data_IF_338517740199
#
_entry.id   IF_338517740199
#
_cell.length_a   1.000
_cell.length_b   1.000
_cell.length_c   1.000
_cell.angle_alpha   90.00
_cell.angle_beta   90.00
_cell.angle_gamma   90.00
#
_symmetry.space_group_name_H-M   'P 1'
#
loop_
_entity.id
_entity.type
_entity.pdbx_description
1 polymer ?
#
# COMPACT_ATOMS: atom_id res chain seq x y z
N UNK A 1 -18.50 16.62 43.19
CA UNK A 1 -19.60 17.50 42.73
C UNK A 1 -19.44 16.51 41.28
N UNK A 2 -20.77 16.21 40.44
CA UNK A 2 -21.12 15.80 39.27
C UNK A 2 -22.28 16.50 39.15
N UNK A 3 -21.99 17.38 37.49
CA UNK A 3 -23.31 17.63 37.21
C UNK A 3 -23.65 17.51 35.52
N UNK A 4 -24.64 16.72 35.52
CA UNK A 4 -25.52 16.00 34.19
C UNK A 4 -25.41 17.42 33.48
N UNK A 5 -25.73 16.89 31.98
CA UNK A 5 -26.92 16.78 30.68
C UNK A 5 -26.96 16.12 30.13
N UNK A 6 -27.69 15.55 29.51
CA UNK A 6 -28.65 14.67 28.39
C UNK A 6 -29.62 15.17 28.33
N UNK A 7 -29.78 15.09 26.76
CA UNK A 7 -31.27 15.75 26.00
C UNK A 7 -31.44 14.94 24.91
N UNK A 8 -32.43 14.59 24.84
CA UNK A 8 -32.86 13.35 23.75
C UNK A 8 -33.43 13.98 21.98
N UNK A 9 -33.46 12.65 21.50
CA UNK A 9 -34.25 12.96 19.88
C UNK A 9 -35.67 12.97 20.06
N UNK A 10 -36.03 13.64 18.16
CA UNK A 10 -37.09 13.31 17.52
C UNK A 10 -37.24 14.71 16.68
N UNK A 11 -38.12 14.02 15.36
CA UNK A 11 -38.24 14.55 13.94
C UNK A 11 -36.84 13.72 13.08
N UNK A 12 -37.09 13.11 11.63
CA UNK A 12 -38.49 12.70 11.27
C UNK A 12 -38.46 13.47 9.62
N UNK A 13 -38.90 12.79 8.67
CA UNK A 13 -39.38 13.28 7.12
C UNK A 13 -38.41 12.77 6.02
N UNK A 14 -38.72 11.74 5.28
CA UNK A 14 -39.55 11.26 4.48
C UNK A 14 -40.30 12.02 3.37
N UNK A 15 -39.33 11.82 2.53
CA UNK A 15 -39.91 11.51 1.19
C UNK A 15 -38.40 11.20 0.07
N UNK A 16 -38.35 9.87 -0.94
CA UNK A 16 -39.05 9.54 -1.58
C UNK A 16 -38.28 9.92 -2.83
N UNK A 17 -38.60 9.15 -4.17
CA UNK A 17 -37.41 8.83 -5.55
C UNK A 17 -38.80 8.21 -6.65
N UNK A 18 -38.80 9.07 -7.59
CA UNK A 18 -39.39 8.76 -9.19
C UNK A 18 -38.60 9.87 -9.35
N UNK A 19 -38.24 9.59 -11.14
CA UNK A 19 -37.99 8.46 -12.20
C UNK A 19 -39.06 9.22 -13.04
N UNK A 20 -38.57 8.44 -14.37
CA UNK A 20 -39.85 8.69 -15.78
C UNK A 20 -40.03 10.29 -16.27
N UNK A 21 -40.64 10.57 -17.49
CA UNK A 21 -39.44 9.97 -18.84
C UNK A 21 -39.74 10.70 -20.23
N UNK A 22 -39.73 10.84 -20.90
CA UNK A 22 -39.37 10.71 -22.47
C UNK A 22 -40.32 11.56 -22.63
N UNK A 23 -40.75 12.32 -23.56
CA UNK A 23 -40.48 13.54 -25.05
C UNK A 23 -42.19 13.24 -25.58
N UNK A 24 -42.62 13.37 -26.93
CA UNK A 24 -43.43 14.69 -27.25
C UNK A 24 -44.92 14.54 -28.34
N UNK A 25 -44.91 15.43 -28.85
CA UNK A 25 -46.47 15.98 -30.05
C UNK A 25 -47.62 15.85 -29.76
N UNK A 26 -48.45 16.00 -31.28
CA UNK A 26 -49.65 16.22 -31.44
C UNK A 26 -50.35 17.68 -31.64
N UNK A 27 -51.01 18.35 -32.21
CA UNK A 27 -51.38 18.78 -33.78
C UNK A 27 -52.42 19.54 -33.65
N UNK A 28 -52.73 20.26 -35.03
CA UNK A 28 -53.20 19.88 -36.31
C UNK A 28 -52.01 21.01 -36.97
N UNK A 29 -52.83 21.54 -38.56
CA UNK A 29 -53.97 21.95 -39.60
C UNK A 29 -53.04 21.58 -40.85
N UNK A 30 -54.03 21.43 -41.48
CA UNK A 30 -53.98 21.62 -42.92
C UNK A 30 -54.93 21.20 -44.04
N UNK A 31 -55.52 21.64 -45.23
CA UNK A 31 -55.77 21.29 -46.60
C UNK A 31 -55.71 22.37 -47.98
N UNK A 32 -55.43 21.80 -49.04
CA UNK A 32 -55.68 22.17 -50.36
C UNK A 32 -54.78 23.24 -50.79
N UNK A 33 -54.28 23.37 -51.78
CA UNK A 33 -54.34 22.61 -53.24
C UNK A 33 -54.36 22.83 -54.56
N UNK A 34 -53.33 22.36 -55.56
CA UNK A 34 -53.79 22.34 -57.02
C UNK A 34 -52.73 22.97 -58.14
N UNK A 35 -51.93 21.92 -58.36
CA UNK A 35 -51.23 21.48 -59.44
C UNK A 35 -49.92 22.33 -60.30
N UNK A 36 -49.15 21.63 -60.95
CA UNK A 36 -47.98 22.05 -61.30
C UNK A 36 -47.93 22.84 -62.43
N UNK A 37 -46.70 23.65 -63.09
CA UNK A 37 -45.07 22.93 -63.25
C UNK A 37 -44.18 24.64 -63.53
N UNK A 38 -43.00 23.36 -63.00
CA UNK A 38 -41.87 23.36 -63.76
C UNK A 38 -41.13 24.99 -64.51
N UNK A 39 -40.20 25.73 -63.83
CA UNK A 39 -39.02 25.95 -64.50
C UNK A 39 -37.51 26.41 -63.82
N UNK A 40 -36.74 26.33 -64.41
CA UNK A 40 -35.59 27.53 -64.06
C UNK A 40 -34.49 26.96 -62.81
N UNK A 41 -33.51 26.86 -62.96
CA UNK A 41 -32.37 26.76 -61.74
C UNK A 41 -31.85 27.39 -60.84
N UNK A 42 -32.10 27.45 -60.02
CA UNK A 42 -32.04 28.73 -58.69
C UNK A 42 -30.44 28.94 -58.91
N UNK A 43 -30.36 30.26 -59.07
CA UNK A 43 -28.67 30.40 -58.07
C UNK A 43 -28.71 31.26 -56.61
N UNK A 44 -28.41 30.27 -55.90
CA UNK A 44 -28.47 30.54 -54.54
C UNK A 44 -27.46 31.72 -53.84
N UNK A 45 -27.77 32.40 -53.16
CA UNK A 45 -27.34 33.69 -52.50
C UNK A 45 -26.88 33.59 -51.11
N UNK A 46 -25.77 33.84 -50.43
CA UNK A 46 -25.04 33.73 -49.01
C UNK A 46 -24.99 35.09 -48.48
N UNK A 47 -24.94 35.11 -47.26
CA UNK A 47 -24.62 36.58 -46.68
C UNK A 47 -22.60 36.02 -45.74
N UNK A 48 -22.25 37.00 -46.67
CA UNK A 48 -20.61 36.61 -46.33
C UNK A 48 -20.45 36.49 -44.30
N UNK A 49 -21.44 37.97 -43.78
CA UNK A 49 -21.54 37.83 -42.43
C UNK A 49 -22.22 36.82 -41.61
N UNK A 50 -23.34 35.78 -42.65
CA UNK A 50 -24.25 35.29 -41.90
C UNK A 50 -24.49 34.10 -43.27
N UNK A 51 -23.53 32.74 -42.70
CA UNK A 51 -23.57 32.30 -43.94
C UNK A 51 -24.96 31.21 -43.80
N UNK A 52 -26.10 31.05 -42.46
CA UNK A 52 -26.58 30.06 -42.52
C UNK A 52 -28.09 31.25 -43.29
N UNK A 53 -27.38 32.23 -43.65
CA UNK A 53 -28.48 33.19 -44.67
C UNK A 53 -28.60 32.18 -46.09
N UNK A 54 -29.44 31.39 -46.35
CA UNK A 54 -29.10 31.20 -48.00
C UNK A 54 -30.54 31.73 -48.57
N UNK A 55 -30.62 32.11 -49.80
CA UNK A 55 -31.33 32.36 -50.38
C UNK A 55 -31.36 32.16 -51.77
N UNK A 56 -32.47 31.65 -52.33
CA UNK A 56 -32.79 31.56 -53.95
C UNK A 56 -32.71 32.85 -54.85
N UNK A 57 -32.08 33.54 -55.70
CA UNK A 57 -32.28 34.95 -55.72
C UNK A 57 -31.47 35.69 -55.10
N UNK A 58 -30.60 37.25 -55.62
CA UNK A 58 -29.97 38.27 -55.81
C UNK A 58 -31.44 38.93 -54.39
N UNK A 59 -30.72 39.82 -53.21
CA UNK A 59 -31.35 40.58 -52.32
C UNK A 59 -30.50 40.78 -51.14
N UNK A 60 -30.59 41.41 -50.21
CA UNK A 60 -30.15 41.94 -49.20
C UNK A 60 -30.84 40.70 -48.49
N UNK A 61 -29.79 40.51 -46.66
CA UNK A 61 -29.09 39.64 -45.60
C UNK A 61 -30.50 40.70 -45.04
N UNK A 62 -31.46 39.86 -44.27
CA UNK A 62 -32.36 40.81 -43.58
C UNK A 62 -32.04 40.76 -42.19
N UNK A 63 -30.59 40.08 -41.66
CA UNK A 63 -29.89 40.22 -40.15
C UNK A 63 -29.26 41.69 -40.40
N UNK A 64 -28.11 41.72 -41.43
CA UNK A 64 -27.32 42.97 -41.40
C UNK A 64 -27.43 43.66 -42.45
N UNK A 65 -28.37 43.72 -43.25
CA UNK A 65 -29.28 44.74 -44.55
C UNK A 65 -27.99 44.59 -45.67
N UNK A 66 -26.73 44.40 -45.71
CA UNK A 66 -25.92 43.95 -47.28
C UNK A 66 -26.17 42.86 -47.96
N UNK A 67 -26.14 43.51 -49.39
CA UNK A 67 -26.80 42.43 -50.04
C UNK A 67 -25.64 40.91 -50.30
N UNK A 68 -26.54 40.02 -50.44
CA UNK A 68 -26.27 38.39 -51.05
C UNK A 68 -25.13 38.00 -51.78
N UNK A 69 -24.02 37.21 -51.67
CA UNK A 69 -23.39 36.96 -53.00
C UNK A 69 -23.46 35.97 -53.08
N UNK A 70 -22.76 35.33 -54.47
CA UNK A 70 -23.76 33.99 -55.23
C UNK A 70 -22.69 32.77 -54.63
N UNK A 71 -23.26 31.95 -54.12
CA UNK A 71 -22.64 30.58 -53.70
C UNK A 71 -22.02 29.93 -55.01
N UNK A 72 -20.85 30.27 -55.36
CA UNK A 72 -20.38 29.44 -56.38
C UNK A 72 -20.34 27.95 -56.49
N UNK A 73 -20.52 27.17 -57.74
CA UNK A 73 -20.52 25.43 -56.94
C UNK A 73 -18.79 25.13 -57.56
N UNK A 74 -18.38 23.81 -57.23
CA UNK A 74 -16.78 23.49 -57.65
C UNK A 74 -16.90 23.25 -58.85
N UNK A 75 -15.83 23.41 -59.40
CA UNK A 75 -15.66 22.76 -60.85
C UNK A 75 -15.32 21.50 -60.63
N UNK A 76 -15.95 21.03 -61.92
CA UNK A 76 -15.18 19.33 -62.11
C UNK A 76 -14.33 19.82 -63.21
N UNK A 77 -13.55 18.52 -62.62
CA UNK A 77 -12.06 18.24 -63.60
C UNK A 77 -12.34 16.95 -64.93
N UNK A 78 -11.33 16.61 -65.37
CA UNK A 78 -10.06 17.13 -66.19
C UNK A 78 -10.31 17.96 -67.22
N UNK A 79 -9.56 18.72 -67.87
CA UNK A 79 -9.04 19.15 -69.30
C UNK A 79 -7.53 18.97 -69.09
N UNK A 80 -6.66 18.50 -70.05
CA UNK A 80 -5.09 18.89 -70.21
C UNK A 80 -3.89 18.73 -69.45
N UNK A 81 -3.12 17.86 -69.33
CA UNK A 81 -1.97 17.92 -68.51
C UNK A 81 -0.68 18.99 -69.21
N UNK A 82 -0.45 19.77 -68.68
CA UNK A 82 0.64 20.61 -68.73
C UNK A 82 2.26 20.32 -68.61
N UNK A 83 2.69 19.66 -69.68
CA UNK A 83 3.70 19.74 -69.13
C UNK A 83 4.73 20.15 -68.90
N UNK A 84 5.26 20.06 -67.68
CA UNK A 84 6.49 20.94 -67.46
C UNK A 84 7.80 20.92 -67.18
N UNK A 85 8.37 21.83 -67.52
CA UNK A 85 9.87 21.76 -67.54
C UNK A 85 11.14 22.78 -67.34
N UNK A 86 12.00 22.41 -65.97
CA UNK A 86 12.55 22.80 -64.68
C UNK A 86 14.29 22.78 -65.45
N UNK A 87 14.53 23.76 -65.00
CA UNK A 87 16.56 23.92 -65.13
C UNK A 87 16.53 22.83 -63.78
N UNK A 88 17.57 22.11 -64.14
CA UNK A 88 18.23 21.65 -62.76
C UNK A 88 19.24 22.35 -61.77
N UNK A 89 19.83 23.72 -62.48
CA UNK A 89 20.55 24.43 -61.66
C UNK A 89 19.92 25.77 -61.37
N UNK A 90 18.67 26.09 -61.88
CA UNK A 90 17.68 27.51 -61.42
C UNK A 90 16.27 26.87 -61.27
N UNK A 91 15.85 26.47 -60.12
CA UNK A 91 14.39 25.95 -60.49
C UNK A 91 13.70 26.79 -60.29
N UNK A 92 13.64 28.36 -60.17
CA UNK A 92 12.95 29.42 -59.92
C UNK A 92 12.59 29.08 -61.95
N UNK A 93 13.06 29.03 -62.81
CA UNK A 93 12.59 28.83 -64.23
C UNK A 93 12.37 27.26 -64.59
N UNK A 94 11.00 28.02 -64.78
CA UNK A 94 9.40 26.98 -64.84
C UNK A 94 9.30 27.24 -66.71
N UNK A 95 9.09 26.10 -67.45
CA UNK A 95 8.75 26.10 -68.80
C UNK A 95 7.50 25.21 -69.13
N UNK A 96 6.35 25.64 -69.49
CA UNK A 96 5.68 24.69 -70.35
C UNK A 96 6.00 23.68 -71.62
N UNK A 97 7.46 23.76 -72.13
CA UNK A 97 7.78 22.87 -73.16
C UNK A 97 9.61 22.80 -72.95
N UNK A 98 9.85 22.34 -73.51
CA UNK A 98 11.29 21.96 -73.63
C UNK A 98 12.15 22.96 -74.42
N UNK A 99 12.74 24.13 -73.93
CA UNK A 99 13.64 24.67 -74.41
C UNK A 99 14.87 24.67 -73.73
N UNK A 100 16.16 25.52 -73.79
CA UNK A 100 17.21 25.91 -73.66
C UNK A 100 17.19 27.03 -71.98
N UNK A 101 17.72 27.12 -71.23
CA UNK A 101 17.43 27.85 -69.66
C UNK A 101 18.27 29.10 -70.18
N UNK A 102 17.50 30.36 -70.02
CA UNK A 102 18.02 31.74 -70.66
C UNK A 102 18.78 32.29 -69.65
N UNK A 103 19.40 31.45 -68.53
CA UNK A 103 20.52 31.97 -67.27
C UNK A 103 21.78 31.26 -67.94
N UNK A 104 22.11 29.55 -68.26
CA UNK A 104 23.41 29.04 -68.53
C UNK A 104 22.97 28.18 -69.51
N UNK A 105 22.36 28.30 -70.47
CA UNK A 105 22.32 27.72 -71.92
C UNK A 105 22.23 26.05 -71.94
N UNK A 106 21.70 26.15 -70.72
CA UNK A 106 21.45 24.04 -70.66
C UNK A 106 19.69 23.84 -70.80
N UNK A 107 19.38 22.69 -71.80
CA UNK A 107 18.35 21.91 -72.10
C UNK A 107 17.52 22.23 -70.49
N UNK A 108 16.50 22.35 -70.45
CA UNK A 108 15.46 22.08 -69.18
C UNK A 108 14.98 20.67 -69.49
N UNK A 109 14.65 20.00 -68.48
CA UNK A 109 14.50 18.66 -67.86
C UNK A 109 12.90 18.69 -67.77
N UNK A 110 11.81 17.34 -68.04
CA UNK A 110 10.60 17.11 -67.85
C UNK A 110 10.45 17.13 -65.97
N UNK A 111 9.60 17.67 -65.65
CA UNK A 111 9.54 17.32 -64.25
C UNK A 111 8.38 16.53 -64.22
N UNK A 112 9.17 14.88 -63.63
CA UNK A 112 8.46 13.98 -63.14
C UNK A 112 7.68 14.31 -62.24
N UNK A 113 6.13 14.18 -62.13
CA UNK A 113 5.12 14.44 -61.36
C UNK A 113 5.35 13.07 -60.24
N UNK A 114 5.99 12.82 -58.92
CA UNK A 114 5.91 11.83 -58.14
C UNK A 114 4.80 11.02 -57.73
N UNK A 115 3.97 10.36 -59.05
CA UNK A 115 2.85 9.80 -58.87
C UNK A 115 3.13 8.72 -57.73
N UNK A 116 2.49 8.83 -56.42
CA UNK A 116 2.26 8.53 -55.42
C UNK A 116 1.67 7.22 -55.36
N UNK A 117 2.77 6.03 -55.38
CA UNK A 117 1.89 4.83 -55.91
C UNK A 117 1.12 4.00 -54.64
N UNK A 118 -0.18 4.11 -55.49
CA UNK A 118 -1.03 3.61 -54.19
C UNK A 118 -1.29 2.06 -54.01
N UNK A 119 -0.30 1.81 -53.03
CA UNK A 119 -0.47 0.38 -53.28
C UNK A 119 -1.40 -0.27 -52.42
N UNK A 120 -2.08 -1.10 -52.97
CA UNK A 120 -3.80 -1.22 -52.39
C UNK A 120 -3.81 -1.86 -51.45
N UNK A 121 -4.17 -0.97 -49.86
CA UNK A 121 -5.01 -1.35 -48.90
C UNK A 121 -4.81 -2.26 -48.15
N UNK A 122 -3.94 -2.50 -46.90
CA UNK A 122 -3.71 -2.69 -45.84
C UNK A 122 -4.97 -2.11 -45.12
N UNK A 123 -6.08 -2.34 -44.14
CA UNK A 123 -6.66 -1.79 -43.54
C UNK A 123 -6.25 -0.76 -42.73
N UNK A 124 -5.50 0.28 -42.57
CA UNK A 124 -4.79 1.20 -41.70
C UNK A 124 -5.80 1.30 -40.62
N UNK A 125 -5.54 1.72 -39.35
CA UNK A 125 -6.08 2.15 -38.42
C UNK A 125 -6.41 3.17 -38.05
N UNK A 126 -7.65 3.16 -37.90
CA UNK A 126 -8.67 4.58 -38.00
C UNK A 126 -7.94 5.76 -37.11
N UNK A 127 -7.88 7.04 -38.14
CA UNK A 127 -7.14 8.10 -37.15
C UNK A 127 -6.01 7.94 -37.20
N UNK A 128 -4.99 6.96 -37.98
CA UNK A 128 -3.62 7.40 -38.02
C UNK A 128 -3.49 7.04 -39.41
N UNK A 129 -2.46 8.02 -39.85
CA UNK A 129 -1.69 8.13 -41.57
C UNK A 129 -0.63 6.58 -41.54
N UNK A 130 -1.04 5.87 -42.22
CA UNK A 130 -0.15 4.75 -42.62
C UNK A 130 0.86 4.85 -43.53
N UNK A 131 2.17 4.57 -43.00
CA UNK A 131 3.56 5.03 -43.52
C UNK A 131 3.95 4.27 -43.86
N UNK A 132 4.29 3.31 -45.23
CA UNK A 132 5.18 2.29 -45.53
C UNK A 132 6.82 2.42 -45.27
N UNK A 133 7.18 1.81 -44.67
CA UNK A 133 8.92 1.59 -44.89
C UNK A 133 9.78 0.51 -44.65
N UNK A 134 10.53 0.47 -46.09
CA UNK A 134 11.01 -0.55 -46.71
C UNK A 134 12.18 -1.85 -46.08
N UNK A 135 12.16 -2.75 -45.92
CA UNK A 135 12.51 -3.83 -45.19
C UNK A 135 14.06 -3.83 -45.30
N UNK A 136 14.35 -3.02 -46.04
CA UNK A 136 16.11 -2.59 -45.76
C UNK A 136 16.67 -1.76 -44.88
N UNK A 137 15.44 -0.40 -45.16
CA UNK A 137 15.45 0.53 -43.61
C UNK A 137 15.15 -0.03 -42.66
N UNK A 138 13.97 -0.64 -42.64
CA UNK A 138 13.60 -1.75 -41.15
C UNK A 138 14.35 -2.47 -40.72
N UNK A 139 15.76 -2.56 -41.22
CA UNK A 139 16.43 -3.75 -41.22
C UNK A 139 17.60 -2.96 -40.25
N UNK A 140 18.11 -2.25 -40.95
CA UNK A 140 19.07 -1.02 -40.84
C UNK A 140 18.85 -0.13 -39.54
N UNK A 141 17.92 0.21 -39.50
CA UNK A 141 17.26 1.24 -38.06
C UNK A 141 17.15 -0.02 -37.04
N UNK A 142 17.16 -1.36 -36.77
CA UNK A 142 17.23 -2.35 -35.94
C UNK A 142 16.14 -2.43 -35.62
N UNK A 143 14.91 -1.77 -36.01
CA UNK A 143 13.71 -1.48 -35.47
C UNK A 143 12.69 -2.49 -34.85
N UNK A 144 12.49 -2.32 -33.52
CA UNK A 144 11.64 -3.36 -32.36
C UNK A 144 10.80 -2.78 -31.85
N UNK A 145 9.98 -3.74 -32.44
CA UNK A 145 8.74 -3.97 -32.27
C UNK A 145 7.79 -4.79 -30.89
N UNK A 146 7.04 -4.86 -30.12
CA UNK A 146 6.39 -5.56 -29.08
C UNK A 146 4.86 -5.40 -28.97
N UNK A 147 4.12 -6.94 -29.06
CA UNK A 147 2.21 -6.96 -29.38
C UNK A 147 2.29 -6.03 -27.88
N UNK A 148 1.05 -5.18 -28.50
CA UNK A 148 0.26 -4.28 -27.03
C UNK A 148 -0.13 -5.33 -26.53
N UNK A 149 -0.18 -5.30 -24.69
CA UNK A 149 -0.95 -6.28 -23.94
C UNK A 149 -1.48 -5.35 -22.78
N UNK A 150 -2.73 -5.62 -22.40
CA UNK A 150 -3.42 -4.92 -21.09
C UNK A 150 -2.96 -5.09 -19.42
N UNK A 151 -1.63 -5.03 -19.70
CA UNK A 151 -1.84 -5.65 -18.00
C UNK A 151 -1.53 -4.29 -17.33
N UNK A 152 -1.77 -4.82 -15.76
CA UNK A 152 -1.61 -3.87 -14.72
C UNK A 152 -0.24 -3.14 -13.78
N UNK A 153 -0.20 -1.99 -14.68
CA UNK A 153 0.86 -1.11 -14.54
C UNK A 153 1.22 -1.23 -12.86
N UNK A 154 2.15 -1.46 -12.03
CA UNK A 154 2.14 -1.08 -10.21
C UNK A 154 3.55 -0.71 -10.49
N UNK A 155 3.60 0.47 -10.33
CA UNK A 155 4.98 1.01 -9.66
C UNK A 155 5.26 0.89 -8.08
N UNK A 156 5.68 -0.18 -8.03
CA UNK A 156 6.37 -0.79 -6.85
C UNK A 156 7.19 0.10 -5.61
N UNK A 157 6.89 0.61 -4.57
CA UNK A 157 6.91 1.11 -3.56
C UNK A 157 8.20 0.79 -3.01
N UNK A 158 9.27 1.34 -3.02
CA UNK A 158 10.20 1.13 -2.70
C UNK A 158 11.30 2.13 -1.61
N UNK A 159 10.68 1.69 -0.05
CA UNK A 159 11.72 2.77 1.21
C UNK A 159 12.52 2.07 1.73
N UNK A 160 13.37 2.61 2.58
CA UNK A 160 13.89 2.37 3.60
C UNK A 160 13.21 1.73 4.81
N UNK A 161 13.44 0.78 5.60
CA UNK A 161 13.19 0.34 6.86
C UNK A 161 14.09 0.09 7.92
N UNK A 162 13.31 0.17 9.30
CA UNK A 162 14.13 -0.32 11.09
C UNK A 162 13.85 -1.46 10.43
N UNK A 163 14.47 -2.78 11.17
CA UNK A 163 13.78 -3.62 12.01
C UNK A 163 13.74 -3.22 12.98
N UNK A 164 12.44 -3.80 14.02
CA UNK A 164 12.22 -3.12 15.55
C UNK A 164 11.81 -4.61 15.73
N UNK A 165 10.99 -4.90 17.13
CA UNK A 165 10.96 -5.87 18.24
C UNK A 165 9.71 -5.84 17.62
N UNK A 166 9.20 -7.03 18.10
CA UNK A 166 7.22 -7.28 18.10
C UNK A 166 7.22 -6.77 19.41
N UNK A 167 6.13 -5.72 19.68
CA UNK A 167 6.20 -5.29 21.04
C UNK A 167 5.52 -5.89 21.87
N UNK A 168 4.83 -6.96 21.07
CA UNK A 168 3.58 -7.75 21.70
C UNK A 168 4.30 -8.74 22.20
N UNK A 169 5.61 -9.21 21.95
CA UNK A 169 6.27 -10.19 22.48
C UNK A 169 7.74 -10.22 23.21
N UNK A 170 7.45 -8.47 23.71
CA UNK A 170 8.52 -8.61 24.98
C UNK A 170 7.63 -8.71 26.29
N UNK A 171 8.49 -9.41 27.15
CA UNK A 171 8.08 -9.84 28.44
C UNK A 171 8.95 -9.72 29.51
N UNK A 172 8.33 -8.70 30.09
CA UNK A 172 8.79 -8.11 31.78
C UNK A 172 8.86 -9.05 32.45
N UNK A 173 9.95 -9.38 33.55
CA UNK A 173 10.14 -9.78 34.26
C UNK A 173 10.21 -9.45 35.15
N UNK A 174 9.14 -9.44 36.44
CA UNK A 174 8.87 -8.46 38.04
C UNK A 174 9.09 -10.00 39.04
N UNK A 175 9.65 -9.69 40.46
CA UNK A 175 8.87 -10.09 41.88
C UNK A 175 7.56 -9.77 41.76
N UNK A 176 6.88 -10.40 42.77
CA UNK A 176 5.89 -10.03 43.63
C UNK A 176 5.82 -9.61 45.23
N UNK A 177 7.18 -9.47 45.44
CA UNK A 177 7.42 -9.45 47.07
C UNK A 177 8.90 -9.12 47.24
N UNK A 178 9.45 -8.73 47.91
CA UNK A 178 10.73 -7.78 48.11
C UNK A 178 11.76 -8.52 48.41
N UNK A 179 12.15 -8.82 47.21
CA UNK A 179 13.83 -9.35 47.24
C UNK A 179 15.29 -8.98 47.13
N UNK A 180 15.93 -9.65 47.40
CA UNK A 180 17.65 -9.47 47.13
C UNK A 180 18.11 -10.34 46.18
N UNK A 181 19.29 -10.02 44.85
CA UNK A 181 19.26 -11.20 44.12
C UNK A 181 20.78 -11.85 44.57
N UNK A 182 20.41 -12.82 45.13
CA UNK A 182 21.78 -13.76 45.59
C UNK A 182 22.77 -13.97 44.40
N UNK A 183 21.94 -14.73 42.98
CA UNK A 183 22.58 -14.88 41.77
C UNK A 183 22.13 -14.82 40.44
N UNK A 184 22.80 -15.01 39.62
CA UNK A 184 22.40 -14.39 38.18
C UNK A 184 23.12 -14.81 37.26
N UNK A 185 22.03 -15.97 37.08
CA UNK A 185 22.12 -16.63 35.63
C UNK A 185 21.95 -16.09 34.10
N UNK A 186 21.09 -15.31 34.48
CA UNK A 186 21.05 -14.53 33.14
C UNK A 186 22.10 -13.31 32.95
N UNK A 187 23.34 -13.55 32.93
CA UNK A 187 24.82 -12.60 33.16
C UNK A 187 24.91 -11.73 32.11
N UNK A 188 24.46 -11.57 30.98
CA UNK A 188 24.63 -10.57 29.74
C UNK A 188 23.58 -10.49 28.83
N UNK A 189 23.25 -9.33 28.45
CA UNK A 189 22.26 -9.05 27.67
C UNK A 189 22.39 -9.79 26.12
N UNK A 190 21.33 -9.98 25.47
CA UNK A 190 21.79 -10.71 23.83
C UNK A 190 21.97 -12.40 24.18
N UNK A 191 21.87 -12.87 25.49
CA UNK A 191 21.33 -14.40 26.33
C UNK A 191 20.65 -14.35 25.09
N UNK A 192 20.16 -15.67 24.92
CA UNK A 192 19.32 -16.81 24.74
C UNK A 192 18.71 -17.84 25.80
N UNK A 193 17.55 -17.43 26.41
CA UNK A 193 16.97 -18.22 27.45
C UNK A 193 15.56 -19.05 26.91
N UNK A 194 15.42 -20.03 27.82
CA UNK A 194 14.05 -20.96 27.57
C UNK A 194 13.28 -20.76 28.34
N UNK A 195 11.68 -21.02 27.87
CA UNK A 195 10.50 -20.73 28.98
C UNK A 195 11.00 -21.84 30.08
N UNK A 196 10.94 -21.69 31.42
CA UNK A 196 10.96 -22.33 32.74
C UNK A 196 12.28 -22.19 32.75
N UNK A 197 13.85 -21.88 32.15
CA UNK A 197 15.10 -21.37 32.35
C UNK A 197 14.83 -20.72 33.90
N UNK A 198 16.31 -20.82 34.60
CA UNK A 198 16.44 -20.37 35.33
C UNK A 198 17.04 -18.47 35.03
N UNK A 199 16.83 -17.59 35.36
CA UNK A 199 17.72 -16.38 35.08
C UNK A 199 17.61 -15.98 35.83
N UNK A 200 17.51 -15.72 37.45
CA UNK A 200 18.61 -15.49 39.07
C UNK A 200 17.48 -16.19 39.99
N UNK A 201 18.48 -16.33 41.16
CA UNK A 201 18.44 -16.68 42.58
C UNK A 201 17.96 -15.94 43.25
N UNK A 202 16.78 -15.33 43.74
CA UNK A 202 16.42 -14.58 45.19
C UNK A 202 16.32 -14.67 46.88
N UNK A 203 16.75 -14.00 47.32
CA UNK A 203 16.21 -14.25 48.81
C UNK A 203 15.16 -12.93 49.38
N UNK A 204 14.29 -13.91 49.63
CA UNK A 204 13.23 -12.50 50.32
C UNK A 204 12.62 -13.21 51.80
N UNK A 205 12.99 -12.45 53.19
CA UNK A 205 12.37 -12.44 54.04
C UNK A 205 10.63 -13.24 54.40
N UNK A 206 9.94 -12.47 53.54
CA UNK A 206 8.55 -12.31 53.32
C UNK A 206 8.46 -14.00 52.86
N UNK A 207 9.12 -13.89 51.81
CA UNK A 207 8.81 -16.23 51.15
C UNK A 207 9.21 -16.59 51.90
N UNK A 208 10.55 -16.42 52.67
CA UNK A 208 11.07 -17.87 53.51
C UNK A 208 10.23 -17.82 54.94
N UNK A 209 9.15 -16.49 55.64
CA UNK A 209 8.26 -17.16 56.60
C UNK A 209 7.64 -17.75 55.89
N UNK A 210 6.97 -17.68 54.62
CA UNK A 210 6.08 -17.66 54.68
C UNK A 210 5.97 -18.96 54.26
N UNK A 211 7.42 -19.68 53.62
CA UNK A 211 8.00 -21.35 53.86
C UNK A 211 7.21 -21.98 54.95
N UNK A 212 8.12 -21.71 56.08
CA UNK A 212 7.68 -21.57 57.19
C UNK A 212 6.63 -21.88 57.89
N UNK A 213 5.51 -20.78 57.37
CA UNK A 213 4.13 -21.25 57.85
C UNK A 213 3.56 -22.59 57.18
N UNK A 214 3.69 -21.94 56.14
CA UNK A 214 3.36 -23.65 54.80
C UNK A 214 3.61 -25.04 55.65
N UNK A 215 4.55 -24.72 56.13
CA UNK A 215 5.34 -26.32 56.49
C UNK A 215 4.69 -26.52 58.52
N UNK A 216 4.16 -25.31 59.04
CA UNK A 216 4.14 -25.55 60.12
C UNK A 216 2.50 -26.25 59.80
N UNK A 217 1.46 -25.87 59.01
CA UNK A 217 0.58 -25.75 58.65
C UNK A 217 0.10 -27.44 58.24
N UNK A 218 1.36 -27.64 57.51
CA UNK A 218 1.73 -28.88 57.08
C UNK A 218 1.60 -30.31 58.22
N UNK A 219 2.23 -29.92 58.88
CA UNK A 219 2.82 -30.70 60.33
C UNK A 219 1.36 -30.68 60.88
N UNK A 220 0.83 -29.29 61.10
CA UNK A 220 -0.27 -29.36 61.63
C UNK A 220 -0.87 -30.41 61.10
N UNK A 221 -1.68 -30.02 59.55
CA UNK A 221 -2.99 -30.85 59.28
C UNK A 221 -2.11 -32.49 59.17
N UNK A 222 -0.68 -32.83 59.58
CA UNK A 222 -0.05 -34.41 59.91
C UNK A 222 -0.12 -34.86 60.85
N UNK A 223 -0.18 -34.48 61.66
CA UNK A 223 -0.29 -34.20 63.19
C UNK A 223 -2.26 -34.58 63.60
N UNK A 224 -3.09 -34.09 63.01
CA UNK A 224 -4.53 -34.59 62.67
C UNK A 224 -4.36 -35.87 62.77
N UNK A 225 -4.46 -36.74 63.06
CA UNK A 225 -4.87 -38.31 62.69
C UNK A 225 -6.39 -38.29 62.47
N UNK A 226 -6.91 -39.53 62.22
CA UNK A 226 -8.51 -39.93 61.53
C UNK A 226 -9.17 -39.37 62.42
N UNK A 227 -8.90 -39.54 64.13
CA UNK A 227 -9.79 -39.06 65.08
C UNK A 227 -9.94 -37.94 65.31
N UNK A 228 -9.49 -37.05 64.83
CA UNK A 228 -9.61 -35.46 65.37
C UNK A 228 -10.63 -34.99 65.08
N UNK A 229 -10.99 -33.94 65.66
CA UNK A 229 -12.26 -33.16 65.72
C UNK A 229 -12.47 -32.48 64.32
N UNK A 230 -13.46 -32.36 63.47
CA UNK A 230 -13.94 -31.81 62.60
C UNK A 230 -13.62 -30.55 61.95
N UNK A 231 -13.90 -29.94 62.88
CA UNK A 231 -13.55 -27.90 63.17
C UNK A 231 -12.26 -27.55 63.34
N UNK A 232 -11.41 -28.86 63.94
CA UNK A 232 -9.85 -28.75 64.20
C UNK A 232 -9.10 -29.15 62.87
N UNK A 233 -10.16 -30.06 62.26
CA UNK A 233 -9.14 -30.23 60.56
C UNK A 233 -9.60 -29.14 59.45
N UNK A 234 -10.71 -29.27 59.75
CA UNK A 234 -11.33 -28.19 58.82
C UNK A 234 -10.29 -26.84 58.55
N UNK A 235 -10.10 -26.53 60.06
CA UNK A 235 -9.35 -25.17 60.87
C UNK A 235 -7.71 -25.31 60.24
N UNK A 236 -7.03 -26.11 60.34
CA UNK A 236 -5.80 -26.61 59.96
C UNK A 236 -5.59 -27.00 58.08
N UNK A 237 -6.62 -27.40 57.95
CA UNK A 237 -6.85 -27.44 55.86
C UNK A 237 -7.08 -26.42 55.69
N UNK A 238 -7.91 -25.50 56.04
CA UNK A 238 -8.12 -23.60 56.01
C UNK A 238 -6.74 -23.18 55.85
N UNK A 239 -5.62 -23.52 57.05
CA UNK A 239 -4.46 -22.89 56.78
C UNK A 239 -3.93 -23.29 56.00
N UNK A 240 -3.72 -24.37 56.10
CA UNK A 240 -2.45 -24.70 54.93
C UNK A 240 -2.71 -24.27 53.05
N UNK A 241 -4.27 -24.22 53.24
CA UNK A 241 -4.58 -23.66 52.03
C UNK A 241 -4.30 -22.55 51.41
N UNK A 242 -4.46 -21.45 52.99
CA UNK A 242 -4.23 -20.04 52.75
C UNK A 242 -2.84 -19.59 52.26
N UNK A 243 -2.17 -20.84 53.11
CA UNK A 243 -0.44 -20.58 52.97
C UNK A 243 0.14 -20.60 51.52
N UNK A 244 -0.58 -21.73 50.85
CA UNK A 244 -0.33 -22.29 49.84
C UNK A 244 -1.18 -21.42 48.97
N UNK A 245 -1.37 -20.66 48.94
CA UNK A 245 -2.59 -19.51 48.32
C UNK A 245 -1.67 -18.37 48.04
N UNK A 246 -1.41 -17.80 48.98
CA UNK A 246 -0.60 -16.65 49.26
C UNK A 246 1.45 -17.07 48.54
N UNK A 247 1.65 -18.10 48.71
CA UNK A 247 2.61 -18.37 47.55
C UNK A 247 2.05 -18.19 46.43
N UNK A 248 1.32 -18.98 45.85
CA UNK A 248 0.25 -19.26 44.57
C UNK A 248 0.87 -17.64 44.22
N UNK A 249 0.11 -16.47 44.78
CA UNK A 249 -0.25 -14.70 44.35
C UNK A 249 1.37 -14.48 44.14
N UNK A 250 2.49 -15.06 44.96
CA UNK A 250 3.87 -14.33 44.76
C UNK A 250 4.72 -14.98 43.30
N UNK A 251 3.70 -15.72 42.77
CA UNK A 251 4.27 -16.29 41.15
C UNK A 251 4.90 -17.43 41.40
N UNK A 252 5.02 -18.29 42.63
CA UNK A 252 5.92 -19.52 42.67
C UNK A 252 5.00 -20.32 42.62
N UNK A 253 5.94 -21.42 41.80
CA UNK A 253 5.29 -21.79 40.76
C UNK A 253 5.13 -23.42 41.21
N UNK A 254 3.84 -23.60 41.21
CA UNK A 254 3.38 -24.96 41.85
C UNK A 254 4.10 -26.00 41.95
N UNK A 255 5.74 -26.46 41.04
CA UNK A 255 6.09 -27.38 41.23
C UNK A 255 7.08 -27.25 42.59
N UNK A 256 7.22 -26.03 42.47
CA UNK A 256 8.33 -25.45 43.60
C UNK A 256 7.99 -25.56 45.23
N UNK A 257 6.62 -25.41 45.07
CA UNK A 257 5.67 -25.61 46.50
C UNK A 257 4.95 -27.16 46.50
N UNK A 258 5.31 -27.90 45.50
CA UNK A 258 4.77 -29.64 45.57
C UNK A 258 6.45 -29.73 46.38
N UNK A 259 7.59 -29.26 45.67
CA UNK A 259 9.28 -29.60 46.67
C UNK A 259 9.29 -29.54 47.74
N UNK A 260 8.79 -28.20 48.08
CA UNK A 260 8.49 -28.22 49.54
C UNK A 260 8.16 -28.25 50.03
N UNK A 261 7.09 -29.24 50.28
CA UNK A 261 6.22 -29.86 51.25
C UNK A 261 6.39 -31.21 50.90
N UNK A 262 7.25 -31.62 50.04
CA UNK A 262 7.93 -32.79 50.14
C UNK A 262 9.14 -33.33 50.60
N UNK A 263 10.17 -32.20 50.78
CA UNK A 263 11.08 -32.03 51.41
C UNK A 263 11.25 -31.58 52.77
N UNK A 264 10.11 -30.80 53.35
CA UNK A 264 9.61 -30.31 55.16
C UNK A 264 10.78 -29.07 55.24
N UNK A 265 11.49 -28.82 54.23
CA UNK A 265 12.45 -27.21 54.45
C UNK A 265 12.37 -26.23 53.91
N UNK A 266 12.41 -25.01 54.19
CA UNK A 266 12.35 -23.97 53.54
C UNK A 266 13.56 -23.77 53.14
N UNK A 267 13.36 -23.30 51.66
CA UNK A 267 14.73 -22.32 50.88
C UNK A 267 15.28 -21.28 50.98
N UNK A 268 16.11 -20.67 51.40
CA UNK A 268 16.75 -19.57 51.41
C UNK A 268 16.80 -18.83 50.04
N UNK A 269 17.19 -19.58 48.75
CA UNK A 269 17.36 -18.76 47.60
C UNK A 269 16.34 -19.76 46.27
N UNK A 270 15.72 -18.11 46.24
CA UNK A 270 14.60 -18.99 45.51
C UNK A 270 15.11 -18.73 43.82
N UNK A 271 14.73 -19.27 42.64
CA UNK A 271 14.74 -19.81 41.58
C UNK A 271 13.95 -18.77 41.04
N UNK A 272 14.14 -17.48 39.91
CA UNK A 272 13.15 -16.67 38.90
C UNK A 272 13.48 -17.23 37.80
N UNK A 273 12.18 -17.63 36.92
CA UNK A 273 12.03 -18.13 35.53
C UNK A 273 11.86 -17.27 34.50
N UNK A 274 12.76 -18.02 33.22
CA UNK A 274 11.88 -17.07 32.28
C UNK A 274 9.77 -17.74 31.63
N UNK A 275 9.23 -16.74 31.43
CA UNK A 275 7.85 -16.84 31.11
C UNK A 275 7.94 -17.67 29.65
N UNK A 276 8.43 -16.94 29.15
CA UNK A 276 8.91 -17.23 27.35
C UNK A 276 10.48 -17.32 27.19
N UNK A 277 10.42 -18.56 25.91
CA UNK A 277 11.79 -18.35 25.37
C UNK A 277 12.17 -17.38 24.38
N UNK A 278 12.99 -16.43 24.82
CA UNK A 278 13.44 -15.65 24.00
C UNK A 278 14.70 -15.41 24.32
N UNK A 279 15.43 -13.61 23.58
CA UNK A 279 16.93 -13.34 24.01
C UNK A 279 16.58 -11.83 25.09
N UNK A 280 17.96 -11.86 26.03
CA UNK A 280 17.54 -11.09 27.20
C UNK A 280 18.34 -9.76 26.22
N UNK A 281 17.37 -8.68 25.83
CA UNK A 281 17.30 -7.54 25.85
C UNK A 281 17.67 -5.99 26.92
N UNK A 282 17.07 -6.38 28.25
CA UNK A 282 17.63 -5.55 29.02
C UNK A 282 17.69 -6.71 30.34
N UNK A 283 18.58 -5.69 31.30
CA UNK A 283 18.35 -6.43 32.70
C UNK A 283 18.81 -5.26 33.47
N UNK A 284 18.18 -5.65 34.41
CA UNK A 284 18.30 -4.50 35.88
C UNK A 284 18.91 -5.28 37.02
N UNK A 285 18.79 -6.70 37.27
CA UNK A 285 19.13 -7.88 38.00
C UNK A 285 20.57 -7.82 38.53
N UNK A 286 21.06 -7.32 38.99
CA UNK A 286 22.67 -7.67 39.57
C UNK A 286 22.62 -8.31 40.79
N UNK A 287 23.71 -9.32 41.23
CA UNK A 287 23.99 -9.06 42.48
C UNK A 287 24.03 -8.13 43.01
N UNK A 288 23.58 -8.64 44.66
CA UNK A 288 23.34 -7.63 45.63
C UNK A 288 22.50 -7.12 45.86
N UNK A 289 22.16 -6.64 44.69
CA UNK A 289 20.75 -5.32 44.67
C UNK A 289 19.58 -6.09 45.46
N UNK A 290 19.09 -4.91 46.19
CA UNK A 290 17.90 -5.17 46.40
C UNK A 290 16.57 -4.49 45.62
N UNK A 291 15.61 -5.51 45.33
CA UNK A 291 14.28 -5.69 44.05
C UNK A 291 13.22 -5.75 44.82
N UNK A 292 12.17 -4.52 44.16
CA UNK A 292 10.57 -4.55 44.54
C UNK A 292 9.85 -5.01 43.40
N UNK A 293 8.68 -5.42 43.66
CA UNK A 293 7.60 -6.07 42.93
C UNK A 293 7.56 -4.60 41.17
N UNK A 294 7.43 -2.65 41.40
CA UNK A 294 7.92 -2.82 40.75
C UNK A 294 9.24 -2.28 39.81
N UNK A 295 10.20 -3.24 39.93
CA UNK A 295 11.62 -3.16 39.38
C UNK A 295 11.16 -4.38 38.02
N UNK A 296 11.69 -3.73 36.79
CA UNK A 296 12.12 -5.22 35.52
C UNK A 296 13.29 -5.60 35.89
N UNK A 297 13.41 -6.81 36.41
CA UNK A 297 15.05 -7.60 36.51
C UNK A 297 15.25 -7.78 34.99
N UNK A 298 14.39 -8.54 34.16
CA UNK A 298 14.76 -8.65 33.04
C UNK A 298 13.87 -8.53 31.81
N UNK A 299 13.85 -7.73 30.41
CA UNK A 299 13.28 -7.76 29.60
C UNK A 299 13.66 -9.12 28.71
N UNK A 300 12.71 -10.23 28.35
CA UNK A 300 12.63 -10.97 27.30
C UNK A 300 12.21 -11.21 26.06
N UNK A 301 12.41 -11.19 25.00
CA UNK A 301 11.86 -10.77 23.69
C UNK A 301 12.04 -11.87 22.51
N UNK A 302 10.88 -12.88 22.22
CA UNK A 302 10.92 -13.92 21.04
C UNK A 302 11.29 -12.73 19.54
N UNK A 303 11.99 -13.62 19.43
CA UNK A 303 12.89 -13.06 17.94
C UNK A 303 12.23 -13.72 16.76
N UNK A 304 11.11 -14.94 16.91
CA UNK A 304 10.20 -15.72 16.08
C UNK A 304 9.52 -14.97 14.93
N UNK A 305 9.23 -13.75 15.30
CA UNK A 305 8.72 -12.32 14.43
C UNK A 305 9.58 -11.24 14.27
N UNK A 306 10.01 -10.80 13.32
CA UNK A 306 10.27 -9.09 13.53
C UNK A 306 9.15 -8.03 13.24
N UNK A 307 8.91 -6.90 13.72
CA UNK A 307 8.32 -5.64 12.68
C UNK A 307 9.62 -4.74 11.89
N UNK A 308 9.75 -4.53 10.79
CA UNK A 308 9.78 -3.40 10.35
C UNK A 308 9.15 -2.11 10.30
N UNK A 309 9.39 -1.26 10.38
CA UNK A 309 9.02 0.28 10.96
C UNK A 309 10.36 1.06 9.27
N UNK A 310 8.53 0.75 8.25
CA UNK A 310 9.26 1.36 7.09
C UNK A 310 8.78 3.08 7.03
N UNK A 311 9.50 4.03 6.54
CA UNK A 311 9.10 5.40 6.80
C UNK A 311 8.47 5.50 4.87
N UNK A 312 7.37 5.63 5.13
CA UNK A 312 6.83 6.03 3.24
C UNK A 312 6.27 7.39 3.23
N UNK A 313 6.13 8.06 2.11
CA UNK A 313 6.27 9.70 2.09
C UNK A 313 4.62 9.25 1.85
N UNK A 314 4.59 11.00 2.49
CA UNK A 314 3.11 10.86 2.56
C UNK A 314 2.22 10.68 0.96
N UNK A 315 2.95 11.55 -0.15
CA UNK A 315 2.39 11.42 -1.51
C UNK A 315 1.98 9.74 -2.48
N UNK A 316 3.06 8.54 -1.14
CA UNK A 316 2.73 7.48 -1.75
C UNK A 316 1.50 6.61 -0.62
N UNK A 317 1.33 7.35 0.89
CA UNK A 317 0.42 6.62 1.36
C UNK A 317 -0.89 6.31 0.93
N UNK A 318 -1.46 6.66 0.25
CA UNK A 318 -3.04 6.55 -0.04
C UNK A 318 -2.79 5.14 -1.02
N UNK A 319 -1.66 4.57 -1.37
CA UNK A 319 -1.20 3.30 -2.22
C UNK A 319 -1.02 2.58 -1.44
N UNK A 320 -0.96 2.44 -0.35
CA UNK A 320 -0.80 1.63 0.49
C UNK A 320 -1.80 1.55 1.93
N UNK A 321 -1.81 -0.09 1.74
CA UNK A 321 -3.02 -0.55 2.82
C UNK A 321 -2.53 -1.63 3.82
N UNK A 322 -3.43 -1.66 4.45
CA UNK A 322 -3.41 -3.24 5.66
C UNK A 322 -3.65 -4.78 4.78
N UNK A 323 -2.78 -5.50 4.60
CA UNK A 323 -2.79 -6.57 4.41
C UNK A 323 -2.18 -6.65 2.97
N UNK A 324 -1.42 -5.54 2.51
CA UNK A 324 -0.40 -5.54 1.42
C UNK A 324 0.75 -6.51 1.70
N UNK A 325 1.22 -7.32 1.02
CA UNK A 325 2.39 -7.94 0.61
C UNK A 325 3.70 -7.21 0.64
N UNK A 326 4.56 -6.78 1.40
CA UNK A 326 5.56 -6.53 0.80
C UNK A 326 7.25 -7.59 0.62
N UNK A 327 8.34 -7.45 0.11
CA UNK A 327 9.41 -7.89 0.37
C UNK A 327 10.48 -6.78 1.02
N UNK A 328 11.52 -7.83 2.00
CA UNK A 328 12.44 -7.31 2.54
C UNK A 328 13.61 -8.05 1.87
N UNK A 329 14.62 -7.03 1.68
CA UNK A 329 16.13 -6.78 1.36
C UNK A 329 17.28 -6.55 2.07
N UNK A 330 18.00 -7.09 3.34
CA UNK A 330 18.80 -6.51 4.43
C UNK A 330 20.29 -6.42 3.53
N UNK A 331 20.58 -5.34 3.99
CA UNK A 331 21.95 -4.59 2.95
C UNK A 331 22.97 -5.59 3.49
N UNK A 332 23.44 -5.51 4.38
CA UNK A 332 24.47 -6.86 5.39
C UNK A 332 24.04 -8.32 4.93
N UNK A 333 22.91 -8.88 4.00
CA UNK A 333 22.84 -10.06 3.66
C UNK A 333 22.38 -9.83 1.94
N UNK A 334 22.80 -9.26 0.85
CA UNK A 334 22.66 -9.70 -0.52
C UNK A 334 21.87 -10.73 -1.40
N UNK A 335 20.90 -10.68 -1.85
CA UNK A 335 20.59 -12.15 -2.21
C UNK A 335 19.06 -12.44 -1.64
N UNK A 336 19.36 -12.78 -0.25
CA UNK A 336 18.34 -13.15 0.70
C UNK A 336 17.22 -11.96 0.75
N UNK A 337 16.03 -12.37 0.66
CA UNK A 337 14.59 -11.87 0.80
C UNK A 337 13.37 -12.42 1.38
N UNK A 338 13.34 -11.50 2.16
CA UNK A 338 12.03 -11.77 2.90
C UNK A 338 10.28 -11.36 2.92
N UNK A 339 9.61 -12.10 2.91
CA UNK A 339 8.22 -11.70 2.50
C UNK A 339 7.18 -11.73 3.92
N UNK A 340 6.50 -9.98 3.66
CA UNK A 340 5.85 -9.88 4.61
C UNK A 340 4.58 -9.47 4.53
N UNK A 341 3.53 -8.70 5.55
CA UNK A 341 2.24 -8.17 5.32
C UNK A 341 2.58 -6.60 6.17
N UNK A 342 1.55 -5.79 5.44
CA UNK A 342 1.37 -4.72 6.31
C UNK A 342 0.30 -5.05 7.44
N UNK A 343 0.84 -4.45 8.51
CA UNK A 343 -0.13 -5.03 9.61
C UNK A 343 -0.59 -3.79 10.36
N UNK A 344 -0.21 -2.30 10.07
CA UNK A 344 -0.70 -1.53 10.42
C UNK A 344 -0.08 -0.07 9.70
N UNK A 345 -0.78 0.88 9.83
CA UNK A 345 -0.23 2.16 9.31
C UNK A 345 -0.55 3.62 10.62
N UNK A 346 1.05 4.11 10.84
CA UNK A 346 0.47 4.85 11.86
C UNK A 346 -0.23 6.42 11.53
N UNK A 347 -1.02 6.91 12.06
CA UNK A 347 -1.63 7.89 11.79
C UNK A 347 -0.68 8.65 11.69
N UNK A 348 0.24 8.99 12.48
CA UNK A 348 1.22 9.96 12.93
C UNK A 348 2.27 10.54 11.46
N UNK A 349 1.94 11.77 10.88
CA UNK A 349 2.92 11.86 9.98
C UNK A 349 4.58 12.60 10.96
N UNK A 350 5.65 12.19 10.55
CA UNK A 350 6.89 12.98 10.78
C UNK A 350 6.86 13.90 9.91
N UNK A 351 7.03 14.91 10.97
CA UNK A 351 6.78 16.42 10.78
C UNK A 351 8.52 16.54 9.40
N UNK A 352 9.53 16.54 9.93
CA UNK A 352 10.77 16.29 9.46
C UNK A 352 11.31 15.83 8.53
N UNK A 353 10.20 14.54 8.37
CA UNK A 353 10.64 13.99 6.88
C UNK A 353 9.18 13.83 5.96
N UNK A 354 8.32 14.48 6.40
CA UNK A 354 6.75 13.89 5.77
C UNK A 354 6.88 12.73 5.61
N UNK A 355 7.00 11.47 6.20
CA UNK A 355 6.68 10.28 6.10
C UNK A 355 5.61 9.53 6.99
N UNK A 356 5.20 8.98 7.07
CA UNK A 356 4.03 7.97 7.72
C UNK A 356 5.03 6.61 8.36
N UNK A 357 4.84 6.37 9.33
CA UNK A 357 5.13 4.86 9.56
C UNK A 357 4.53 3.97 8.96
N UNK A 358 4.69 2.86 8.60
CA UNK A 358 4.18 1.51 7.80
C UNK A 358 4.87 -0.14 8.44
N UNK A 359 4.01 -0.36 9.55
CA UNK A 359 4.73 -1.42 9.66
C UNK A 359 4.43 -2.90 9.00
N UNK A 360 4.97 -3.46 8.98
CA UNK A 360 5.49 -4.75 8.37
C UNK A 360 5.86 -5.80 8.82
N UNK A 361 4.91 -6.95 9.18
CA UNK A 361 5.73 -7.99 10.18
C UNK A 361 5.78 -9.08 9.23
N UNK A 362 7.05 -9.91 9.86
CA UNK A 362 8.00 -10.67 9.04
C UNK A 362 8.05 -11.84 9.79
N UNK A 363 7.89 -13.23 9.13
CA UNK A 363 8.73 -14.53 9.99
C UNK A 363 10.16 -14.64 10.50
N UNK A 364 11.12 -14.74 10.81
CA UNK A 364 12.36 -14.41 11.08
C UNK A 364 12.44 -15.93 11.65
N UNK A 365 12.17 -17.10 11.12
CA UNK A 365 12.61 -18.81 11.91
C UNK A 365 13.50 -18.64 11.98
N UNK A 366 14.59 -18.23 11.59
CA UNK A 366 16.23 -18.61 11.88
C UNK A 366 16.97 -17.59 12.27
N UNK A 367 15.77 -17.01 13.16
CA UNK A 367 16.35 -15.62 14.28
C UNK A 367 17.70 -14.86 14.01
N UNK A 368 18.11 -14.69 12.65
CA UNK A 368 18.63 -14.09 11.66
C UNK A 368 19.20 -12.54 11.55
N UNK A 369 17.83 -12.26 11.66
CA UNK A 369 17.35 -10.52 11.55
C UNK A 369 17.59 -9.98 12.84
N UNK A 370 18.98 -9.79 13.28
CA UNK A 370 18.92 -9.14 14.08
C UNK A 370 18.62 -7.64 14.45
N UNK A 371 17.63 -7.13 15.36
CA UNK A 371 17.32 -5.40 15.39
C UNK A 371 18.13 -4.68 15.32
N UNK A 372 19.31 -4.50 16.17
CA UNK A 372 20.24 -3.78 15.98
C UNK A 372 21.09 -3.63 14.37
N UNK A 373 20.94 -4.05 13.32
CA UNK A 373 21.42 -3.69 11.91
C UNK A 373 20.49 -2.90 11.29
N UNK A 374 20.94 -1.63 11.29
CA UNK A 374 19.33 -0.54 11.56
C UNK A 374 18.97 -0.03 10.00
N UNK A 375 19.55 -0.42 8.80
CA UNK A 375 19.46 -0.41 7.28
C UNK A 375 19.17 -1.35 6.55
N UNK A 376 17.40 -1.47 6.29
CA UNK A 376 17.14 -2.16 5.57
C UNK A 376 16.41 -1.58 4.28
N UNK A 377 16.32 -2.20 3.40
CA UNK A 377 15.36 -2.11 2.02
C UNK A 377 14.20 -2.65 1.78
N UNK A 378 13.37 -2.09 1.97
CA UNK A 378 11.65 -2.70 1.14
C UNK A 378 11.55 -2.15 -0.12
N UNK A 379 11.06 -3.14 -0.85
CA UNK A 379 10.46 -3.23 -1.91
C UNK A 379 9.18 -3.94 -2.51
N UNK A 380 8.55 -3.38 -2.88
CA UNK A 380 7.12 -3.60 -3.16
C UNK A 380 6.91 -4.49 -4.22
N UNK A 381 7.47 -5.65 -4.59
CA UNK A 381 7.62 -6.28 -5.80
C UNK A 381 5.81 -7.35 -5.98
N UNK A 382 5.47 -6.95 -6.73
CA UNK A 382 4.43 -7.72 -7.25
C UNK A 382 4.23 -8.45 -8.34
N UNK A 383 4.31 -10.06 -8.60
CA UNK A 383 4.51 -10.71 -9.76
C UNK A 383 3.60 -11.54 -9.52
N UNK A 384 2.88 -12.09 -10.41
CA UNK A 384 2.57 -11.62 -12.09
C UNK A 384 1.56 -12.72 -12.69
N UNK A 385 2.02 -12.18 -13.96
CA UNK A 385 1.98 -13.48 -15.01
C UNK A 385 2.42 -12.79 -16.15
N UNK A 386 2.97 -14.31 -16.78
CA UNK A 386 3.70 -13.80 -18.47
C UNK A 386 2.25 -13.46 -19.18
#
# INVERSE_FOLDING_TARGET
>A
MNRTKTTPTRAALLAVLLLTLAVPAVLLVGCGGGKPPASAGAKTYICPMHPEVVKDGKGSCPICGMDLVPKEEAPAAPAAAHETWICPMHPEIVKDRKESCPICGMDLVKKEEEASGGGAGEAGVPGFATVTIDARKRQLLSLKTAKVERGTFGTGIRTVGRVAYDERRVHHVHTRFEAYVEHVTADFTGKFVRKGEVLAHVYSPELFATQQELLLALRAVRALGPSADATAREGAERLLDATRQRLRLWDVAQKDIAALEARGEPLRSFPIYAPTSGYVTARTAFHGMKVMPADTLFDIVDLSSVWVLADVYESELPRVKVGQTGRMTLAYRPGQSWTGKVTYIYPSLDEKTRTAKVRLEFANPARSSSPRCSRTSSSRARRGRR
#
